data_IF_834159018333
#
_entry.id   IF_834159018333
#
_cell.length_a   1.000
_cell.length_b   1.000
_cell.length_c   1.000
_cell.angle_alpha   90.00
_cell.angle_beta   90.00
_cell.angle_gamma   90.00
#
_symmetry.space_group_name_H-M   'P 1'
#
loop_
_entity.id
_entity.type
_entity.pdbx_description
1 polymer ?
#
# COMPACT_ATOMS: atom_id res chain seq x y z
N UNK A 1 53.95 -30.77 -11.33
CA UNK A 1 52.88 -31.74 -11.74
C UNK A 1 51.91 -31.07 -11.14
N UNK A 2 51.13 -31.03 -12.04
CA UNK A 2 49.50 -30.12 -11.87
C UNK A 2 49.08 -31.26 -11.29
N UNK A 3 48.48 -31.33 -9.78
CA UNK A 3 46.97 -31.73 -9.36
C UNK A 3 46.11 -32.11 -10.12
N UNK A 4 45.44 -33.56 -10.16
CA UNK A 4 44.28 -33.55 -11.49
C UNK A 4 43.33 -33.68 -10.90
N UNK A 5 42.49 -32.86 -11.73
CA UNK A 5 40.75 -32.28 -11.08
C UNK A 5 40.15 -33.28 -9.95
N UNK A 6 40.38 -34.91 -10.29
CA UNK A 6 40.02 -35.85 -9.82
C UNK A 6 40.62 -35.48 -7.96
N UNK A 7 41.63 -35.64 -7.88
CA UNK A 7 42.65 -34.89 -6.34
C UNK A 7 42.14 -34.02 -6.16
N UNK A 8 42.10 -32.81 -6.51
CA UNK A 8 41.10 -32.00 -5.95
C UNK A 8 40.27 -31.70 -5.74
N UNK A 9 39.23 -32.43 -6.25
CA UNK A 9 37.67 -32.49 -5.79
C UNK A 9 37.53 -33.49 -4.79
N UNK A 10 38.43 -34.45 -4.64
CA UNK A 10 38.86 -35.49 -3.19
C UNK A 10 39.23 -34.75 -2.10
N UNK A 11 40.42 -34.24 -1.99
CA UNK A 11 40.75 -33.39 -0.94
C UNK A 11 39.78 -31.98 -0.65
N UNK A 12 38.81 -31.55 -1.29
CA UNK A 12 37.69 -30.69 -1.06
C UNK A 12 36.70 -31.43 -0.32
N UNK A 13 36.27 -32.19 -0.71
CA UNK A 13 34.93 -33.22 -0.33
C UNK A 13 35.80 -33.92 1.17
N UNK A 14 36.92 -34.33 1.67
CA UNK A 14 37.36 -34.54 2.34
C UNK A 14 37.29 -33.73 3.61
N UNK A 15 38.27 -32.02 2.95
CA UNK A 15 38.20 -31.06 3.93
C UNK A 15 36.81 -30.79 4.77
N UNK A 16 35.81 -31.02 3.72
CA UNK A 16 34.17 -30.25 4.33
C UNK A 16 34.19 -31.58 4.73
N UNK A 17 33.85 -32.41 4.79
CA UNK A 17 33.70 -33.93 5.84
C UNK A 17 34.38 -33.57 6.88
N UNK A 18 35.42 -33.06 7.15
CA UNK A 18 36.08 -32.90 8.07
C UNK A 18 35.97 -31.86 9.34
N UNK A 19 35.24 -30.69 8.42
CA UNK A 19 35.05 -29.30 9.34
C UNK A 19 36.12 -28.40 8.86
N UNK A 20 36.95 -28.41 8.19
CA UNK A 20 37.96 -27.69 7.55
C UNK A 20 37.78 -26.68 6.53
N UNK A 21 37.12 -25.76 7.11
CA UNK A 21 36.85 -24.67 5.73
C UNK A 21 37.67 -23.58 5.29
N UNK A 22 39.50 -23.88 5.92
CA UNK A 22 40.00 -22.70 4.88
C UNK A 22 40.30 -23.86 4.07
N UNK A 23 41.00 -24.98 4.24
CA UNK A 23 41.26 -26.03 3.23
C UNK A 23 40.32 -26.15 2.61
N UNK A 24 39.36 -26.48 2.78
CA UNK A 24 37.84 -26.54 1.56
C UNK A 24 37.88 -25.53 0.66
N UNK A 25 37.87 -24.39 0.92
CA UNK A 25 38.02 -23.10 0.29
C UNK A 25 39.17 -23.11 -0.72
N UNK A 26 40.86 -22.92 -0.27
CA UNK A 26 41.62 -23.32 -1.06
C UNK A 26 41.42 -24.76 -1.92
N UNK A 27 41.13 -25.71 -1.59
CA UNK A 27 40.78 -26.63 -2.93
C UNK A 27 40.10 -26.39 -4.06
N UNK A 28 39.11 -25.49 -3.25
CA UNK A 28 37.68 -25.54 -4.04
C UNK A 28 38.87 -24.05 -5.33
N UNK A 29 39.04 -23.21 -4.70
CA UNK A 29 40.17 -22.30 -5.52
C UNK A 29 40.77 -22.54 -6.60
N UNK A 30 42.15 -23.56 -6.04
CA UNK A 30 42.84 -24.66 -6.73
C UNK A 30 42.26 -25.02 -8.56
N UNK A 31 40.38 -25.71 -7.60
CA UNK A 31 39.62 -26.19 -8.85
C UNK A 31 39.38 -25.03 -9.99
N UNK A 32 39.05 -24.09 -9.51
CA UNK A 32 38.74 -22.61 -10.22
C UNK A 32 39.41 -22.32 -11.00
N UNK A 33 41.07 -22.21 -10.30
CA UNK A 33 42.24 -21.80 -11.23
C UNK A 33 42.87 -23.14 -12.03
N UNK A 34 42.81 -24.24 -11.57
CA UNK A 34 42.94 -25.38 -12.36
C UNK A 34 42.27 -25.22 -14.23
N UNK A 35 40.95 -25.11 -14.06
CA UNK A 35 40.04 -25.12 -14.83
C UNK A 35 39.92 -24.17 -16.33
N UNK A 36 40.90 -23.05 -15.90
CA UNK A 36 40.94 -21.71 -16.56
C UNK A 36 39.66 -21.47 -17.20
N UNK A 37 38.66 -21.40 -16.36
CA UNK A 37 37.54 -20.72 -16.46
C UNK A 37 37.37 -19.10 -17.14
N UNK A 38 36.89 -18.89 -18.18
CA UNK A 38 37.33 -17.02 -18.42
C UNK A 38 36.52 -16.61 -17.26
N UNK A 39 37.18 -15.53 -16.67
CA UNK A 39 36.08 -14.32 -15.51
C UNK A 39 35.05 -14.43 -15.80
N UNK A 40 34.21 -14.92 -15.51
CA UNK A 40 32.59 -14.86 -15.71
C UNK A 40 32.72 -13.60 -14.88
N UNK A 41 32.35 -12.05 -15.42
CA UNK A 41 31.95 -10.81 -15.14
C UNK A 41 30.79 -11.11 -14.99
N UNK A 42 30.08 -11.48 -13.64
CA UNK A 42 28.25 -11.08 -13.41
C UNK A 42 28.11 -9.94 -14.16
N UNK A 43 26.72 -9.53 -14.49
CA UNK A 43 25.88 -8.57 -14.25
C UNK A 43 25.69 -7.43 -13.01
N UNK A 44 25.95 -6.20 -12.94
CA UNK A 44 25.74 -5.32 -12.31
C UNK A 44 24.34 -6.12 -11.45
N UNK A 45 24.87 -6.68 -9.88
CA UNK A 45 22.85 -6.72 -9.25
C UNK A 45 23.14 -8.21 -8.99
N UNK A 46 23.75 -9.27 -9.62
CA UNK A 46 23.80 -10.58 -9.78
C UNK A 46 23.83 -11.12 -8.45
N UNK A 47 24.85 -10.67 -7.22
CA UNK A 47 24.71 -10.78 -6.02
C UNK A 47 23.84 -10.51 -5.38
N UNK A 48 23.34 -9.54 -5.65
CA UNK A 48 21.70 -9.08 -4.71
C UNK A 48 20.59 -10.26 -5.22
N UNK A 49 20.76 -10.35 -6.46
CA UNK A 49 19.74 -11.16 -7.02
C UNK A 49 19.73 -12.88 -6.43
N UNK A 50 21.31 -13.01 -6.06
CA UNK A 50 21.51 -14.31 -5.83
C UNK A 50 21.07 -14.28 -4.12
N UNK A 51 21.75 -13.22 -3.53
CA UNK A 51 21.40 -13.00 -1.87
C UNK A 51 20.14 -12.85 -1.40
N UNK A 52 19.05 -12.37 -2.20
CA UNK A 52 17.84 -12.04 -2.47
C UNK A 52 16.97 -13.61 -2.62
N UNK A 53 17.11 -14.45 -3.54
CA UNK A 53 16.65 -15.51 -3.83
C UNK A 53 17.10 -16.65 -2.69
N UNK A 54 18.62 -16.44 -2.27
CA UNK A 54 18.57 -17.82 -0.88
C UNK A 54 18.47 -17.35 0.82
N UNK A 55 17.39 -15.89 0.53
CA UNK A 55 16.46 -15.46 1.81
C UNK A 55 17.47 -14.99 2.90
N UNK A 56 19.10 -14.59 2.41
CA UNK A 56 19.61 -13.78 3.23
C UNK A 56 19.82 -12.71 3.40
N UNK A 57 18.82 -12.28 2.77
CA UNK A 57 19.11 -10.60 1.99
C UNK A 57 16.96 -10.61 2.35
N UNK A 58 16.15 -9.88 3.52
CA UNK A 58 15.41 -9.12 3.84
C UNK A 58 15.09 -8.53 2.47
N UNK A 59 14.41 -8.75 1.23
CA UNK A 59 13.99 -7.58 0.78
C UNK A 59 13.35 -6.29 1.16
N UNK A 60 14.18 -5.52 1.17
CA UNK A 60 13.62 -3.70 2.04
C UNK A 60 12.66 -3.56 0.99
N UNK A 61 11.78 -3.35 1.82
CA UNK A 61 10.08 -3.25 1.58
C UNK A 61 10.31 -2.03 0.54
N UNK A 62 9.92 -1.80 -0.68
CA UNK A 62 10.14 -0.97 -1.53
C UNK A 62 9.22 0.05 -1.21
N UNK A 63 9.57 1.28 0.10
CA UNK A 63 8.49 1.93 0.64
C UNK A 63 7.68 3.02 -1.00
N UNK A 64 6.92 2.04 -1.46
CA UNK A 64 5.54 2.82 -2.41
C UNK A 64 5.43 3.66 -1.95
N UNK A 65 5.61 5.31 -1.89
CA UNK A 65 4.98 6.42 -0.69
C UNK A 65 4.14 6.06 -0.94
N UNK A 66 3.51 5.84 -0.14
CA UNK A 66 1.59 6.22 0.29
C UNK A 66 1.32 7.68 0.26
N UNK A 67 2.36 8.07 0.70
CA UNK A 67 1.69 9.84 0.22
C UNK A 67 2.41 10.55 -0.69
N UNK A 68 2.42 9.73 -1.81
CA UNK A 68 2.86 10.60 -2.95
C UNK A 68 1.83 10.16 -4.29
N UNK A 69 1.02 9.00 -4.27
CA UNK A 69 0.05 8.71 -5.21
C UNK A 69 -0.84 9.89 -5.01
N UNK A 70 -1.69 9.98 -6.98
CA UNK A 70 -3.01 10.88 -6.73
C UNK A 70 -4.21 10.46 -5.95
N UNK A 71 -4.14 9.11 -5.61
CA UNK A 71 -5.12 8.13 -4.86
C UNK A 71 -5.45 8.89 -3.24
N UNK A 72 -3.62 9.08 -2.84
CA UNK A 72 -3.72 9.26 -1.14
C UNK A 72 -4.31 11.43 -1.32
N UNK A 73 -4.18 11.88 -2.39
CA UNK A 73 -5.11 12.95 -2.71
C UNK A 73 -5.77 12.96 -2.24
N UNK A 74 -6.54 12.38 -3.52
CA UNK A 74 -7.86 12.19 -3.82
C UNK A 74 -8.56 11.42 -1.91
N UNK A 75 -7.92 10.68 -1.65
CA UNK A 75 -8.32 10.31 0.21
C UNK A 75 -8.62 11.15 0.49
N UNK A 76 -8.01 12.38 1.16
CA UNK A 76 -7.50 13.65 1.40
C UNK A 76 -8.88 14.56 0.99
N UNK A 77 -8.63 14.41 0.03
CA UNK A 77 -9.68 15.50 -0.67
C UNK A 77 -11.17 15.41 -0.06
N UNK A 78 -11.45 13.92 -0.44
CA UNK A 78 -12.57 12.98 0.00
C UNK A 78 -12.78 12.99 1.76
N UNK A 79 -11.87 13.23 2.59
CA UNK A 79 -11.81 13.24 3.86
C UNK A 79 -12.63 14.83 4.66
N UNK A 80 -11.84 16.44 3.77
CA UNK A 80 -11.72 16.76 3.44
C UNK A 80 -13.26 17.67 3.28
N UNK A 81 -14.06 17.10 2.30
CA UNK A 81 -15.31 17.00 1.75
C UNK A 81 -16.45 16.84 2.58
N UNK A 82 -15.99 15.33 3.32
CA UNK A 82 -16.98 14.83 4.63
C UNK A 82 -17.10 15.94 5.73
N UNK A 83 -15.43 16.25 6.06
CA UNK A 83 -15.69 17.33 7.18
C UNK A 83 -16.58 18.28 6.58
N UNK A 84 -16.15 18.82 5.76
CA UNK A 84 -16.74 20.38 5.78
C UNK A 84 -18.25 20.09 5.35
N UNK A 85 -19.02 19.15 4.68
CA UNK A 85 -20.37 18.75 4.73
C UNK A 85 -20.68 18.48 6.03
N UNK A 86 -19.87 17.79 6.79
CA UNK A 86 -20.14 17.53 8.37
C UNK A 86 -20.53 18.57 9.07
N UNK A 87 -19.62 20.10 8.83
CA UNK A 87 -19.73 21.23 9.59
C UNK A 87 -21.51 21.57 9.84
N UNK A 88 -21.87 21.78 8.96
CA UNK A 88 -23.36 22.19 9.13
C UNK A 88 -24.44 21.45 9.94
N UNK A 89 -24.37 19.83 9.89
CA UNK A 89 -24.96 19.02 10.84
C UNK A 89 -24.43 19.09 12.24
N UNK A 90 -22.91 19.33 12.48
CA UNK A 90 -22.09 20.12 13.39
C UNK A 90 -22.58 20.74 14.29
N UNK A 91 -22.98 22.21 13.77
CA UNK A 91 -23.71 23.38 14.30
C UNK A 91 -24.89 23.20 14.66
N UNK A 92 -25.82 22.26 14.18
CA UNK A 92 -27.44 21.68 14.31
C UNK A 92 -26.84 21.07 15.73
N UNK A 93 -25.81 20.00 15.92
CA UNK A 93 -25.57 19.24 16.88
C UNK A 93 -25.20 20.10 17.93
N UNK A 94 -24.32 21.32 18.25
CA UNK A 94 -23.76 22.13 19.13
C UNK A 94 -24.80 23.06 19.59
N UNK A 95 -25.39 23.42 18.65
CA UNK A 95 -26.91 24.00 18.96
C UNK A 95 -28.19 23.58 19.90
N UNK A 96 -28.67 22.19 19.39
CA UNK A 96 -28.98 21.41 19.75
C UNK A 96 -28.48 20.86 21.89
N UNK A 97 -27.06 20.74 21.62
CA UNK A 97 -26.08 20.36 23.05
C UNK A 97 -26.54 21.49 23.64
N UNK A 98 -26.17 22.82 23.18
CA UNK A 98 -26.26 24.29 23.93
C UNK A 98 -28.04 24.53 24.74
N UNK A 99 -28.95 24.29 23.44
CA UNK A 99 -29.95 24.15 24.42
C UNK A 99 -29.86 22.66 26.01
N UNK A 100 -29.86 21.71 25.00
CA UNK A 100 -30.06 21.07 26.44
C UNK A 100 -28.93 20.98 27.46
N UNK A 101 -27.73 21.89 27.41
CA UNK A 101 -26.99 21.56 28.75
C UNK A 101 -27.56 23.23 29.21
N UNK A 102 -27.99 24.09 28.90
CA UNK A 102 -28.95 25.17 29.25
C UNK A 102 -30.50 24.97 30.19
N UNK A 103 -30.81 23.69 29.74
CA UNK A 103 -32.18 23.17 30.51
C UNK A 103 -31.67 22.25 31.62
N UNK A 104 -30.27 21.42 31.66
CA UNK A 104 -29.94 20.82 32.57
C UNK A 104 -29.54 21.29 33.51
N UNK A 105 -29.70 22.35 34.31
CA UNK A 105 -28.82 22.99 35.20
C UNK A 105 -28.62 21.72 36.57
N UNK A 106 -28.75 20.25 36.39
CA UNK A 106 -28.14 19.53 37.46
C UNK A 106 -26.86 18.86 37.05
N UNK A 107 -25.35 19.16 37.51
CA UNK A 107 -24.80 18.70 37.65
C UNK A 107 -24.52 16.81 37.56
N UNK A 108 -25.35 16.34 37.75
CA UNK A 108 -25.41 14.79 37.76
C UNK A 108 -25.95 14.70 36.02
N UNK A 109 -26.69 15.25 35.60
CA UNK A 109 -27.27 15.39 34.13
C UNK A 109 -25.78 15.55 33.19
N UNK A 110 -25.42 16.68 33.82
CA UNK A 110 -24.37 16.69 32.80
C UNK A 110 -22.87 15.73 32.91
N UNK A 111 -22.94 14.71 33.91
CA UNK A 111 -22.15 14.09 33.98
C UNK A 111 -22.34 13.00 32.92
N UNK A 112 -23.80 12.42 33.31
CA UNK A 112 -24.55 11.74 32.56
C UNK A 112 -24.10 11.58 30.53
N UNK A 113 -24.49 12.83 30.36
CA UNK A 113 -24.32 13.18 29.08
C UNK A 113 -23.33 13.14 28.44
N UNK A 114 -22.36 13.67 29.13
CA UNK A 114 -20.47 13.34 29.27
C UNK A 114 -20.20 12.18 29.27
N UNK A 115 -20.91 11.12 30.26
CA UNK A 115 -20.61 9.72 29.77
C UNK A 115 -21.51 9.23 28.26
N UNK A 116 -22.18 9.41 28.21
CA UNK A 116 -23.10 9.03 27.07
C UNK A 116 -22.49 9.37 25.88
N UNK A 117 -21.99 10.56 25.79
CA UNK A 117 -20.76 11.31 24.63
C UNK A 117 -20.38 10.76 24.24
N UNK A 118 -18.68 10.35 25.29
CA UNK A 118 -18.06 9.75 25.41
C UNK A 118 -18.02 8.24 24.59
N UNK A 119 -18.80 7.45 25.33
CA UNK A 119 -19.32 5.85 25.06
C UNK A 119 -19.64 5.76 23.34
N UNK A 120 -20.64 7.28 23.22
CA UNK A 120 -20.87 7.37 21.61
C UNK A 120 -19.88 7.53 20.53
N UNK A 121 -18.73 8.13 20.83
CA UNK A 121 -17.73 8.53 20.54
C UNK A 121 -17.03 7.25 20.46
N UNK A 122 -16.63 6.41 21.56
CA UNK A 122 -15.86 5.96 21.18
C UNK A 122 -16.46 3.99 20.56
N UNK A 123 -17.87 4.12 20.35
CA UNK A 123 -18.22 3.41 19.36
C UNK A 123 -18.23 4.07 17.92
N UNK A 124 -18.83 4.96 17.22
CA UNK A 124 -18.49 5.42 16.36
C UNK A 124 -17.07 5.53 15.81
N UNK A 125 -16.01 5.83 16.93
CA UNK A 125 -14.30 5.62 16.67
C UNK A 125 -14.24 4.40 16.27
N UNK A 126 -14.50 3.42 16.72
CA UNK A 126 -14.73 1.68 16.49
C UNK A 126 -15.52 1.40 15.44
N UNK A 127 -16.16 1.61 15.03
CA UNK A 127 -16.93 1.75 14.36
C UNK A 127 -16.31 1.83 12.78
N UNK A 128 -15.19 3.15 13.14
CA UNK A 128 -14.51 3.73 12.00
C UNK A 128 -13.82 3.21 11.20
N UNK A 129 -12.84 2.79 12.52
CA UNK A 129 -11.80 2.04 12.65
C UNK A 129 -12.28 0.72 11.87
N UNK A 130 -13.02 -0.20 12.40
CA UNK A 130 -13.24 -1.46 12.00
C UNK A 130 -13.59 -1.28 10.18
N UNK A 131 -14.59 -0.09 9.90
CA UNK A 131 -14.90 0.02 8.38
C UNK A 131 -13.81 0.21 7.50
N UNK A 132 -12.78 0.90 8.24
CA UNK A 132 -11.50 1.30 7.64
C UNK A 132 -10.45 -0.08 7.05
N UNK A 133 -10.72 -0.83 8.30
CA UNK A 133 -10.08 -2.23 8.02
C UNK A 133 -10.66 -3.37 7.23
N UNK A 134 -11.81 -3.12 6.58
CA UNK A 134 -12.82 -3.89 5.76
C UNK A 134 -12.36 -2.84 4.46
N UNK A 135 -11.74 -1.97 4.40
CA UNK A 135 -11.82 -0.97 3.16
C UNK A 135 -10.18 -1.34 2.86
N UNK A 136 -9.15 -1.34 3.81
CA UNK A 136 -8.36 -2.03 3.85
C UNK A 136 -8.30 -3.49 3.35
N UNK A 137 -8.90 -4.09 3.88
CA UNK A 137 -9.42 -5.80 3.02
C UNK A 137 -9.42 -5.65 1.88
N UNK A 138 -10.35 -5.25 1.20
CA UNK A 138 -11.21 -4.79 -0.10
C UNK A 138 -9.62 -4.13 -1.08
N UNK A 139 -9.02 -3.47 -0.54
CA UNK A 139 -7.68 -3.05 -1.47
C UNK A 139 -6.88 -4.25 -1.04
N UNK A 140 -6.41 -4.91 -0.30
CA UNK A 140 -5.77 -6.00 -0.55
C UNK A 140 -5.99 -7.13 -1.56
N UNK A 141 -7.37 -7.25 -1.66
CA UNK A 141 -8.07 -8.54 -2.56
C UNK A 141 -7.77 -7.87 -3.92
N UNK A 142 -8.39 -6.50 -4.42
CA UNK A 142 -8.13 -6.06 -5.04
C UNK A 142 -6.87 -5.95 -5.83
N UNK A 143 -5.76 -5.54 -5.17
CA UNK A 143 -4.35 -5.48 -5.24
C UNK A 143 -3.70 -6.83 -6.03
N UNK A 144 -4.43 -8.05 -5.21
CA UNK A 144 -3.73 -9.12 -6.05
C UNK A 144 -3.97 -9.25 -7.90
N UNK A 145 -5.01 -9.22 -8.29
CA UNK A 145 -5.23 -8.98 -9.69
C UNK A 145 -4.45 -7.99 -10.19
N UNK A 146 -4.36 -6.61 -9.71
CA UNK A 146 -3.73 -5.54 -10.28
C UNK A 146 -2.44 -5.87 -10.31
N UNK A 147 -1.95 -6.92 -9.60
CA UNK A 147 -0.35 -7.41 -9.95
C UNK A 147 0.07 -7.96 -11.55
N UNK A 148 -1.16 -8.53 -12.05
CA UNK A 148 -0.76 -9.03 -13.40
C UNK A 148 -1.64 -7.45 -14.43
N UNK A 149 -0.24 -7.63 -15.23
CA UNK A 149 -0.60 -5.89 -16.30
C UNK A 149 -1.52 -5.96 -17.37
N UNK A 150 -2.20 -7.24 -17.73
CA UNK A 150 -2.88 -7.04 -18.69
C UNK A 150 -4.34 -6.34 -17.97
N UNK A 151 -4.61 -7.07 -17.04
CA UNK A 151 -5.92 -6.69 -15.91
C UNK A 151 -6.08 -5.35 -15.45
N UNK A 152 -4.62 -4.93 -15.20
CA UNK A 152 -4.82 -3.33 -15.34
C UNK A 152 -5.15 -2.57 -16.40
N UNK A 153 -4.21 -3.11 -17.40
CA UNK A 153 -4.94 -2.06 -18.56
C UNK A 153 -6.07 -2.12 -18.21
N UNK A 154 -6.70 -3.25 -18.76
CA UNK A 154 -8.77 -3.92 -18.75
C UNK A 154 -9.37 -2.69 -17.70
N UNK A 155 -8.90 -2.48 -16.77
CA UNK A 155 -9.56 -2.02 -15.49
C UNK A 155 -9.14 -0.20 -15.66
N UNK A 156 -8.25 0.17 -16.33
CA UNK A 156 -7.72 1.81 -16.52
C UNK A 156 -8.32 1.86 -18.07
N UNK A 157 -8.67 0.97 -18.60
CA UNK A 157 -9.38 1.48 -19.80
C UNK A 157 -11.21 1.26 -19.85
N UNK A 158 -11.47 0.26 -19.05
CA UNK A 158 -12.96 1.26 -18.12
C UNK A 158 -13.28 2.40 -17.17
N UNK A 159 -12.20 2.43 -16.59
CA UNK A 159 -12.24 3.58 -15.74
C UNK A 159 -11.99 4.78 -17.52
N UNK A 160 -11.72 4.72 -18.02
CA UNK A 160 -11.06 5.62 -19.54
C UNK A 160 -12.60 6.32 -19.55
N UNK A 161 -13.17 4.98 -20.15
CA UNK A 161 -14.44 4.70 -20.62
C UNK A 161 -15.68 5.22 -19.68
N UNK A 162 -15.39 4.95 -18.71
CA UNK A 162 -16.71 5.72 -17.63
C UNK A 162 -16.48 7.43 -17.36
N UNK A 163 -15.20 7.65 -17.42
CA UNK A 163 -14.91 9.14 -17.03
C UNK A 163 -15.25 9.34 -18.38
N UNK A 164 -14.75 9.07 -19.27
CA UNK A 164 -15.61 10.13 -20.85
C UNK A 164 -17.04 10.29 -20.64
N UNK A 165 -17.43 8.72 -20.84
CA UNK A 165 -19.35 8.77 -20.02
C UNK A 165 -19.75 9.71 -19.39
N UNK A 166 -19.34 10.10 -17.99
CA UNK A 166 -19.63 11.37 -17.10
C UNK A 166 -18.90 12.47 -17.74
N UNK A 167 -18.50 12.41 -17.85
CA UNK A 167 -17.61 14.16 -18.97
C UNK A 167 -18.82 14.63 -20.08
N UNK A 168 -19.14 13.80 -20.97
CA UNK A 168 -20.70 13.73 -21.62
C UNK A 168 -21.68 13.95 -21.26
N UNK A 169 -22.03 13.40 -19.87
CA UNK A 169 -23.09 13.75 -19.53
C UNK A 169 -23.22 14.76 -18.69
N UNK A 170 -22.22 15.22 -18.23
CA UNK A 170 -22.01 16.43 -17.45
C UNK A 170 -21.81 17.56 -18.33
N UNK A 171 -21.34 17.72 -19.65
CA UNK A 171 -21.36 18.62 -20.60
C UNK A 171 -23.12 18.46 -21.37
N UNK A 172 -23.40 17.76 -21.28
CA UNK A 172 -24.96 17.82 -21.69
C UNK A 172 -25.95 18.33 -20.97
N UNK A 173 -25.68 17.78 -19.30
CA UNK A 173 -26.18 18.86 -18.67
C UNK A 173 -26.22 20.12 -18.77
N UNK A 174 -24.93 20.59 -18.80
CA UNK A 174 -24.46 21.91 -18.75
C UNK A 174 -24.58 23.01 -19.97
N UNK A 175 -25.03 21.83 -21.25
CA UNK A 175 -25.44 22.45 -22.25
C UNK A 175 -27.38 22.67 -22.42
N UNK A 176 -27.56 21.90 -21.95
CA UNK A 176 -29.06 21.90 -21.85
C UNK A 176 -29.89 22.96 -20.59
N UNK A 177 -28.76 23.38 -19.58
CA UNK A 177 -29.12 24.66 -18.75
C UNK A 177 -28.83 25.94 -19.32
N UNK A 178 -27.89 25.57 -20.19
CA UNK A 178 -27.63 27.31 -20.98
C UNK A 178 -28.49 27.50 -21.71
N UNK A 179 -29.44 26.69 -22.56
CA UNK A 179 -30.30 26.74 -23.66
C UNK A 179 -31.90 27.74 -22.72
N UNK A 180 -32.07 26.59 -21.41
CA UNK A 180 -33.04 27.25 -20.76
C UNK A 180 -33.16 28.78 -20.04
N UNK A 181 -32.35 29.12 -20.26
CA UNK A 181 -31.88 30.41 -19.67
C UNK A 181 -31.99 31.76 -21.07
N UNK A 182 -31.97 31.16 -22.10
CA UNK A 182 -32.44 32.24 -23.31
C UNK A 182 -33.39 32.25 -24.12
N UNK A 183 -34.21 32.09 -23.67
CA UNK A 183 -35.77 31.31 -24.55
C UNK A 183 -36.69 32.55 -23.44
N UNK A 184 -36.28 32.95 -22.45
CA UNK A 184 -37.30 34.20 -21.65
C UNK A 184 -36.83 35.36 -21.16
N UNK A 185 -36.20 35.73 -22.21
CA UNK A 185 -36.15 37.32 -23.13
C UNK A 185 -36.23 37.97 -24.30
#
# INVERSE_FOLDING_TARGET
MTPSHEEILNRWLAAERDGRDDEADEALFALFEAEALPPLAPSAGFADRVLVRAGVVAVKPVRLSAFGGLWFRGLVALALLATGLSLPWLSGALRSLVELAGRLWSPGDLVRLGMAALVTLSQALASVITFGEGLLGLGRVLASPFATPPVALVVVLCLLVSLMAFHFLRNLIARDRSWSHVELN
#
